data_IF_441001800065
#
_entry.id   IF_441001800065
#
_cell.length_a   1.000
_cell.length_b   1.000
_cell.length_c   1.000
_cell.angle_alpha   90.00
_cell.angle_beta   90.00
_cell.angle_gamma   90.00
#
_symmetry.space_group_name_H-M   'P 1'
#
loop_
_entity.id
_entity.type
_entity.pdbx_description
1 polymer ?
#
# COMPACT_ATOMS: atom_id res chain seq x y z
N UNK A 1 1.68 33.38 -26.89
CA UNK A 1 1.46 33.16 -25.33
C UNK A 1 2.37 31.98 -25.15
N UNK A 2 3.15 32.79 -23.98
CA UNK A 2 4.37 32.23 -23.84
C UNK A 2 3.84 30.54 -22.98
N UNK A 3 4.37 29.48 -23.73
CA UNK A 3 4.93 27.83 -23.52
C UNK A 3 4.86 27.21 -21.96
N UNK A 4 5.86 28.28 -21.50
CA UNK A 4 5.53 28.07 -19.76
C UNK A 4 5.08 29.24 -19.18
N UNK A 5 4.20 28.57 -18.26
CA UNK A 5 3.44 29.02 -17.15
C UNK A 5 3.83 28.87 -15.93
N UNK A 6 2.57 29.46 -14.88
CA UNK A 6 3.35 28.44 -13.65
C UNK A 6 3.20 27.55 -13.49
N UNK A 7 4.22 27.06 -12.38
CA UNK A 7 4.67 25.31 -12.71
C UNK A 7 4.67 24.91 -10.72
N UNK A 8 4.87 23.69 -10.74
CA UNK A 8 4.84 23.02 -8.98
C UNK A 8 5.85 22.16 -9.23
N UNK A 9 6.39 21.91 -8.09
CA UNK A 9 7.28 20.52 -8.55
C UNK A 9 6.63 19.39 -8.26
N UNK A 10 7.03 18.46 -8.37
CA UNK A 10 6.93 16.99 -8.11
C UNK A 10 7.58 15.88 -8.20
N UNK A 11 6.92 14.78 -7.24
CA UNK A 11 7.73 13.64 -6.98
C UNK A 11 7.21 12.51 -7.45
N UNK A 12 7.87 11.68 -8.46
CA UNK A 12 6.79 10.47 -8.41
C UNK A 12 7.48 9.41 -8.20
N UNK A 13 6.75 8.66 -6.92
CA UNK A 13 7.02 7.65 -6.47
C UNK A 13 6.18 5.97 -6.43
N UNK A 14 6.93 5.11 -6.26
CA UNK A 14 6.41 3.88 -5.96
C UNK A 14 6.59 2.89 -5.02
N UNK A 15 5.99 2.17 -4.25
CA UNK A 15 6.27 1.10 -3.63
C UNK A 15 5.41 0.11 -4.10
N UNK A 16 5.77 -1.51 -4.49
CA UNK A 16 5.60 -2.80 -4.95
C UNK A 16 4.65 -2.69 -6.28
N UNK A 17 5.06 -1.88 -7.14
CA UNK A 17 4.77 -1.10 -8.10
C UNK A 17 3.81 -0.34 -8.46
N UNK A 18 3.00 -0.20 -7.05
CA UNK A 18 1.77 1.12 -7.24
C UNK A 18 2.38 2.52 -6.77
N UNK A 19 2.22 3.50 -7.43
CA UNK A 19 2.85 4.79 -7.79
C UNK A 19 2.04 5.46 -7.53
N UNK A 20 2.53 6.56 -7.29
CA UNK A 20 2.04 7.96 -6.65
C UNK A 20 2.85 9.20 -6.80
N UNK A 21 1.93 10.30 -7.46
CA UNK A 21 2.59 11.80 -7.91
C UNK A 21 2.32 12.12 -6.16
N UNK A 22 3.71 13.04 -6.01
CA UNK A 22 3.80 13.24 -4.21
C UNK A 22 3.85 15.18 -4.57
N UNK A 23 3.39 16.20 -3.77
CA UNK A 23 3.40 16.78 -3.81
C UNK A 23 3.83 17.76 -2.40
N UNK A 24 4.74 18.34 -2.01
CA UNK A 24 5.48 19.37 -1.18
C UNK A 24 3.94 20.48 -0.95
N UNK A 25 3.09 20.46 0.25
CA UNK A 25 2.00 21.32 0.33
C UNK A 25 2.46 22.49 1.31
N UNK A 26 3.61 22.58 1.94
CA UNK A 26 3.97 23.50 2.55
C UNK A 26 4.23 25.36 2.12
N UNK A 27 4.44 25.13 1.11
CA UNK A 27 4.78 26.41 0.37
C UNK A 27 3.33 26.72 -0.89
N UNK A 28 2.85 25.60 -1.45
CA UNK A 28 2.39 25.16 -2.18
C UNK A 28 0.60 26.07 -2.03
N UNK A 29 0.42 25.70 -0.35
CA UNK A 29 -1.18 26.09 -0.21
C UNK A 29 -1.96 25.69 -0.48
N UNK A 30 -2.10 24.85 -1.53
CA UNK A 30 -3.42 23.72 -2.23
C UNK A 30 -4.40 23.48 -1.15
N UNK A 31 -5.64 24.29 -1.22
CA UNK A 31 -6.99 24.38 0.10
C UNK A 31 -7.41 22.40 -0.54
N UNK A 32 -7.68 21.75 1.07
CA UNK A 32 -8.53 20.73 0.74
C UNK A 32 -9.40 20.38 -0.32
N UNK A 33 -10.15 21.56 -0.08
CA UNK A 33 -11.66 21.50 -1.37
C UNK A 33 -11.02 21.08 -2.73
N UNK A 34 -9.93 21.28 -3.15
CA UNK A 34 -8.99 21.80 -4.10
C UNK A 34 -8.44 20.18 -5.04
N UNK A 35 -7.94 19.58 -3.88
CA UNK A 35 -7.09 18.51 -3.89
C UNK A 35 -7.61 17.63 -5.02
N UNK A 36 -8.94 17.00 -4.71
CA UNK A 36 -9.34 15.95 -5.21
C UNK A 36 -9.21 16.69 -6.58
N UNK A 37 -9.61 17.85 -7.13
CA UNK A 37 -10.08 18.02 -8.89
C UNK A 37 -7.87 18.01 -9.23
N UNK A 38 -7.37 18.10 -8.41
CA UNK A 38 -5.86 18.24 -8.59
C UNK A 38 -5.49 16.61 -8.55
N UNK A 39 -5.82 15.84 -8.09
CA UNK A 39 -5.47 14.58 -8.24
C UNK A 39 -6.35 14.23 -9.47
N UNK A 40 -7.41 14.25 -10.11
CA UNK A 40 -8.25 14.12 -11.18
C UNK A 40 -6.90 14.29 -12.68
N UNK A 41 -6.68 15.59 -12.37
CA UNK A 41 -5.90 15.80 -13.43
C UNK A 41 -4.58 15.70 -13.66
N UNK A 42 -3.85 15.51 -12.68
CA UNK A 42 -2.19 14.94 -12.41
C UNK A 42 -2.72 13.69 -12.56
N UNK A 43 -2.83 12.41 -12.17
CA UNK A 43 -3.11 11.30 -12.39
C UNK A 43 -3.90 10.77 -13.62
N UNK A 44 -4.22 11.73 -14.64
CA UNK A 44 -4.81 11.32 -15.83
C UNK A 44 -3.91 11.06 -16.56
N UNK A 45 -4.15 9.44 -17.63
CA UNK A 45 -3.29 9.32 -18.78
C UNK A 45 -3.04 10.26 -19.89
N UNK A 46 -2.41 10.50 -20.48
CA UNK A 46 -1.91 11.38 -21.74
C UNK A 46 -2.23 12.32 -21.24
N UNK A 47 -2.55 13.15 -20.36
CA UNK A 47 -2.94 14.07 -20.18
C UNK A 47 -1.90 14.93 -18.55
N UNK A 48 -1.80 14.13 -17.81
CA UNK A 48 -1.23 14.21 -16.61
C UNK A 48 0.05 13.25 -16.57
N UNK A 49 0.59 13.24 -15.33
CA UNK A 49 2.03 12.24 -15.03
C UNK A 49 1.86 11.08 -15.35
N UNK A 50 0.00 10.57 -15.22
CA UNK A 50 -0.70 9.15 -14.89
C UNK A 50 0.17 8.16 -13.22
N UNK A 51 -0.98 8.30 -12.55
CA UNK A 51 -0.47 7.56 -11.39
C UNK A 51 -1.72 6.52 -10.37
N UNK A 52 -1.26 5.95 -10.04
CA UNK A 52 -2.52 5.12 -9.16
C UNK A 52 -2.98 6.09 -8.14
N UNK A 53 -2.15 7.14 -8.00
CA UNK A 53 -2.81 8.41 -6.70
C UNK A 53 -1.98 9.15 -6.21
N UNK A 54 -2.50 10.30 -5.89
CA UNK A 54 -1.87 11.16 -5.43
C UNK A 54 -1.82 11.70 -3.95
N UNK A 55 -1.09 12.29 -3.64
CA UNK A 55 -0.86 13.16 -2.22
C UNK A 55 0.24 14.46 -1.75
N UNK A 56 -0.34 14.70 -0.82
CA UNK A 56 0.27 15.84 -0.77
C UNK A 56 0.85 16.23 1.15
N UNK A 57 1.91 16.47 0.90
CA UNK A 57 2.73 15.85 2.33
C UNK A 57 2.13 17.89 2.75
N UNK A 58 2.12 17.86 4.29
CA UNK A 58 1.34 19.26 4.75
C UNK A 58 2.08 19.40 6.55
N UNK A 59 2.05 20.74 6.93
CA UNK A 59 2.92 21.00 8.07
C UNK A 59 1.32 20.40 8.62
N UNK A 60 1.51 20.09 10.22
CA UNK A 60 0.52 19.37 10.98
C UNK A 60 0.60 20.78 11.70
N UNK A 61 -0.65 20.66 12.37
CA UNK A 61 -1.07 21.69 13.93
C UNK A 61 -1.71 20.95 15.13
N UNK A 62 -1.27 19.66 14.92
CA UNK A 62 -0.86 19.02 15.94
C UNK A 62 0.50 18.83 16.50
N UNK A 63 0.76 18.96 17.94
CA UNK A 63 2.17 19.02 18.11
C UNK A 63 2.80 17.57 18.45
N UNK A 64 1.90 16.76 18.21
CA UNK A 64 2.56 15.21 17.91
C UNK A 64 2.83 14.49 16.84
N UNK A 65 2.23 14.83 16.08
CA UNK A 65 2.75 14.69 14.81
C UNK A 65 3.73 15.54 14.10
N UNK A 66 4.66 14.94 13.05
CA UNK A 66 5.54 15.39 12.60
C UNK A 66 5.21 16.37 11.39
N UNK A 67 4.11 16.29 10.66
CA UNK A 67 3.28 16.59 9.21
C UNK A 67 2.43 15.50 8.99
N UNK A 68 0.82 16.06 8.15
CA UNK A 68 0.00 15.26 7.64
C UNK A 68 0.04 15.18 6.72
N UNK A 69 -0.26 13.90 5.93
CA UNK A 69 -0.80 14.03 4.52
C UNK A 69 -1.96 14.22 3.91
N UNK A 70 -2.44 14.29 2.58
CA UNK A 70 -3.60 14.20 2.00
C UNK A 70 -3.78 13.04 1.18
N UNK A 71 -4.08 11.94 1.14
CA UNK A 71 -4.34 11.15 -0.04
C UNK A 71 -5.47 10.89 -1.24
N UNK A 72 -5.43 10.47 -2.37
CA UNK A 72 -6.27 10.86 -3.06
C UNK A 72 -6.30 10.11 -3.86
N UNK A 73 -7.31 8.50 -4.51
CA UNK A 73 -7.09 8.44 -5.34
C UNK A 73 -6.69 8.74 -6.83
N UNK A 74 -6.68 7.63 -8.27
CA UNK A 74 -6.48 8.46 -9.37
C UNK A 74 -7.94 9.36 -10.04
N UNK A 75 -8.78 8.68 -9.53
CA UNK A 75 -9.96 9.45 -9.72
C UNK A 75 -10.50 10.28 -8.86
N UNK A 76 -10.28 11.27 -8.15
CA UNK A 76 -10.02 12.43 -7.13
C UNK A 76 -10.43 11.90 -5.77
N UNK A 77 -11.17 10.66 -5.35
CA UNK A 77 -11.76 9.78 -4.41
C UNK A 77 -10.63 10.45 -3.15
N UNK A 78 -11.42 10.46 -1.87
CA UNK A 78 -10.03 10.51 -0.60
C UNK A 78 -10.06 9.33 -0.30
N UNK A 79 -8.59 8.90 0.11
CA UNK A 79 -7.96 7.56 0.63
C UNK A 79 -7.84 7.44 2.05
N UNK A 80 -8.45 6.76 2.99
CA UNK A 80 -7.81 7.14 4.32
C UNK A 80 -6.47 6.56 4.55
N UNK A 81 -6.03 5.07 4.00
CA UNK A 81 -4.68 4.78 4.26
C UNK A 81 -4.51 4.14 2.93
N UNK A 82 -2.69 3.87 2.86
CA UNK A 82 -1.89 3.07 2.13
C UNK A 82 -0.84 2.65 2.50
N UNK A 83 -1.01 1.35 2.88
CA UNK A 83 0.70 0.86 2.97
C UNK A 83 1.86 0.94 2.10
N UNK A 84 1.86 1.17 0.74
CA UNK A 84 2.37 1.40 0.05
C UNK A 84 2.90 2.83 -0.19
N UNK A 85 1.96 3.99 0.14
CA UNK A 85 1.97 5.06 -0.16
C UNK A 85 2.50 5.94 1.15
N UNK A 86 2.36 4.93 2.75
CA UNK A 86 2.84 5.26 3.93
C UNK A 86 4.52 5.44 3.90
N UNK A 87 4.54 4.21 3.10
CA UNK A 87 6.49 4.39 2.91
C UNK A 87 7.23 5.42 1.89
N UNK A 88 6.12 5.23 0.95
CA UNK A 88 6.61 6.51 0.26
C UNK A 88 6.32 7.91 0.54
N UNK A 89 5.73 7.96 1.51
CA UNK A 89 5.85 9.54 2.24
C UNK A 89 6.62 9.70 3.16
N UNK A 90 6.83 8.60 4.21
CA UNK A 90 8.09 8.52 4.76
C UNK A 90 9.33 8.82 4.30
N UNK A 91 9.75 7.91 3.30
CA UNK A 91 10.71 8.02 2.61
C UNK A 91 10.99 9.54 2.00
N UNK A 92 9.71 10.41 1.70
CA UNK A 92 10.00 11.28 1.12
C UNK A 92 10.33 12.59 1.84
N UNK A 93 9.46 12.16 2.86
CA UNK A 93 9.68 13.89 4.47
C UNK A 93 10.69 13.44 4.69
N UNK A 94 11.48 12.59 4.99
CA UNK A 94 12.80 12.52 5.36
C UNK A 94 13.71 12.98 4.48
N UNK A 95 13.74 13.09 3.40
CA UNK A 95 14.57 12.88 2.07
C UNK A 95 14.30 14.97 1.93
N UNK A 96 13.12 15.51 2.08
CA UNK A 96 13.09 16.99 1.76
C UNK A 96 13.23 18.06 2.71
N UNK A 97 13.47 16.98 3.91
CA UNK A 97 14.06 17.61 5.59
C UNK A 97 12.54 17.85 6.17
N UNK A 98 11.40 17.56 5.81
CA UNK A 98 9.81 17.51 6.49
C UNK A 98 9.96 16.65 7.69
N UNK A 99 10.50 15.82 7.89
CA UNK A 99 10.86 14.85 8.97
C UNK A 99 12.10 14.08 9.47
N UNK A 100 12.33 13.81 11.02
CA UNK A 100 13.59 12.82 11.19
C UNK A 100 13.12 11.71 10.68
N UNK A 101 14.51 10.42 11.01
CA UNK A 101 14.16 9.51 9.96
C UNK A 101 13.04 7.86 10.90
N UNK A 102 12.85 8.36 12.13
CA UNK A 102 11.76 7.71 12.47
C UNK A 102 11.17 9.19 13.48
N UNK A 103 9.65 8.82 12.86
CA UNK A 103 8.86 9.98 13.03
C UNK A 103 6.88 9.52 12.55
N UNK A 104 6.36 10.38 13.30
CA UNK A 104 4.71 10.15 13.16
C UNK A 104 4.14 11.19 12.31
N UNK A 105 3.29 10.63 11.26
CA UNK A 105 2.28 11.45 10.42
C UNK A 105 0.92 11.56 10.46
N UNK A 106 0.05 11.78 10.48
CA UNK A 106 -1.40 12.55 10.34
C UNK A 106 -1.88 11.68 9.11
N UNK A 107 -2.77 10.75 9.37
CA UNK A 107 -3.57 10.13 8.37
C UNK A 107 -5.08 10.36 8.32
N UNK A 108 -6.42 10.26 7.69
CA UNK A 108 -7.18 9.97 7.96
C UNK A 108 -7.83 9.04 8.82
N UNK A 109 -7.41 7.89 8.80
CA UNK A 109 -6.79 6.86 9.85
C UNK A 109 -6.12 6.75 11.10
N UNK A 110 -6.24 7.96 11.43
CA UNK A 110 -5.23 8.21 12.37
C UNK A 110 -3.40 8.42 12.20
N UNK A 111 -2.27 8.85 13.15
CA UNK A 111 -1.32 8.92 13.34
C UNK A 111 -0.71 7.17 12.83
N UNK A 112 0.70 7.34 11.97
CA UNK A 112 0.69 6.23 11.60
C UNK A 112 2.75 6.72 11.89
N UNK A 113 2.94 5.71 12.27
CA UNK A 113 4.84 5.80 12.96
C UNK A 113 5.13 5.37 11.66
N UNK A 114 6.94 5.98 11.23
CA UNK A 114 7.44 5.22 9.89
C UNK A 114 8.82 5.31 10.74
N UNK A 115 9.84 4.46 10.24
CA UNK A 115 11.13 4.87 10.26
C UNK A 115 11.62 3.98 8.91
N UNK A 116 12.58 5.18 8.37
CA UNK A 116 13.46 5.04 7.36
C UNK A 116 14.63 4.63 7.77
N UNK A 117 15.22 3.41 7.16
CA UNK A 117 16.49 2.82 7.41
C UNK A 117 17.04 3.31 6.32
N UNK A 118 18.74 3.96 7.45
CA UNK A 118 19.60 4.60 7.02
C UNK A 118 20.85 3.76 6.74
N UNK A 119 21.29 2.49 7.53
CA UNK A 119 22.32 1.71 7.36
C UNK A 119 21.97 0.55 7.83
N UNK A 120 22.65 -0.35 7.73
CA UNK A 120 22.74 -1.77 7.59
C UNK A 120 22.43 -2.24 6.00
N UNK A 121 22.11 -3.79 6.08
CA UNK A 121 21.97 -4.45 4.94
C UNK A 121 20.15 -4.18 4.68
N UNK A 122 19.67 -2.98 5.75
CA UNK A 122 18.33 -2.76 5.17
C UNK A 122 18.03 -1.33 4.79
N UNK A 123 19.33 -0.70 4.54
CA UNK A 123 19.28 0.68 4.54
C UNK A 123 18.59 1.04 2.97
N UNK A 124 18.12 2.19 2.92
CA UNK A 124 16.94 2.99 1.93
C UNK A 124 15.27 1.78 2.13
N UNK A 125 15.08 1.14 2.68
CA UNK A 125 13.99 0.80 3.17
C UNK A 125 13.62 1.24 4.11
N UNK A 126 12.22 1.57 4.16
CA UNK A 126 11.00 2.53 5.02
C UNK A 126 10.24 1.08 5.71
N UNK A 127 10.14 1.50 7.19
CA UNK A 127 9.10 0.43 7.81
C UNK A 127 8.25 1.37 8.78
N UNK A 128 6.80 1.03 8.31
CA UNK A 128 5.07 1.67 8.66
C UNK A 128 4.60 0.90 9.33
N UNK A 129 4.04 1.68 10.25
CA UNK A 129 2.59 0.81 11.00
C UNK A 129 1.77 0.75 9.86
N UNK A 130 1.11 -0.32 10.02
CA UNK A 130 -0.62 -0.70 8.99
C UNK A 130 -1.52 -0.24 10.12
N UNK A 131 -2.73 -0.48 9.58
CA UNK A 131 -4.38 -0.24 10.52
C UNK A 131 -3.88 -1.73 10.81
N UNK A 132 -4.93 -2.07 12.04
CA UNK A 132 -4.41 -3.48 12.90
C UNK A 132 -5.42 -4.04 12.45
N UNK A 133 -4.94 -5.27 11.96
CA UNK A 133 -5.91 -6.38 11.45
C UNK A 133 -7.60 -6.77 12.69
N UNK A 134 -8.53 -6.79 11.78
CA UNK A 134 -9.80 -7.17 12.45
C UNK A 134 -10.83 -8.77 11.38
N UNK A 135 -11.39 -8.64 12.46
CA UNK A 135 -12.11 -9.96 11.61
C UNK A 135 -11.84 -11.04 11.15
N UNK A 136 -10.25 -11.29 12.35
CA UNK A 136 -9.74 -12.58 11.66
C UNK A 136 -10.36 -14.11 12.22
N UNK A 137 -10.45 -14.90 11.20
CA UNK A 137 -11.09 -16.12 10.87
C UNK A 137 -10.25 -17.25 10.23
N UNK A 138 -10.34 -18.34 10.79
CA UNK A 138 -9.09 -19.15 10.18
C UNK A 138 -10.20 -20.50 10.64
N UNK A 139 -9.68 -21.63 9.17
CA UNK A 139 -10.06 -22.84 8.63
C UNK A 139 -11.55 -22.57 8.45
N UNK A 140 -11.75 -21.92 7.07
CA UNK A 140 -13.00 -21.53 6.69
C UNK A 140 -12.96 -22.80 5.66
N UNK A 141 -13.85 -23.63 5.50
CA UNK A 141 -14.15 -24.40 4.40
C UNK A 141 -14.76 -23.61 2.92
N UNK A 142 -13.90 -23.55 2.12
CA UNK A 142 -15.12 -22.97 0.60
C UNK A 142 -15.39 -25.03 -0.14
N UNK A 143 -16.36 -24.24 -0.49
CA UNK A 143 -16.61 -25.60 -1.47
C UNK A 143 -16.82 -25.36 -3.43
N UNK A 144 -15.54 -25.54 -3.72
CA UNK A 144 -14.91 -25.26 -4.86
C UNK A 144 -15.69 -26.41 -6.19
N UNK A 145 -16.94 -26.89 -5.87
CA UNK A 145 -17.57 -27.88 -6.63
C UNK A 145 -16.97 -29.22 -6.30
N UNK A 146 -16.06 -29.64 -6.88
CA UNK A 146 -15.36 -30.91 -7.10
C UNK A 146 -14.24 -31.06 -5.99
N UNK A 147 -13.64 -29.78 -5.10
CA UNK A 147 -13.08 -30.53 -4.07
C UNK A 147 -13.27 -28.87 -3.08
N UNK A 148 -13.12 -29.18 -1.53
CA UNK A 148 -12.92 -28.35 -0.67
C UNK A 148 -11.37 -27.89 -0.41
N UNK A 149 -11.50 -26.46 -0.12
CA UNK A 149 -9.92 -25.34 -0.17
C UNK A 149 -10.43 -24.73 1.05
N UNK A 150 -9.49 -24.80 1.72
CA UNK A 150 -9.66 -24.30 3.27
C UNK A 150 -8.59 -23.34 3.21
N UNK A 151 -9.66 -21.78 3.67
CA UNK A 151 -9.05 -20.60 3.48
C UNK A 151 -9.41 -20.12 5.26
N UNK A 152 -8.56 -18.98 5.27
CA UNK A 152 -8.32 -17.85 6.15
C UNK A 152 -8.71 -16.66 5.88
N UNK A 153 -9.55 -15.85 7.05
CA UNK A 153 -9.10 -14.62 6.83
C UNK A 153 -9.06 -13.77 7.69
N UNK A 154 -8.55 -12.07 7.06
CA UNK A 154 -8.57 -11.03 7.97
C UNK A 154 -8.91 -10.06 6.80
N UNK A 155 -9.22 -8.82 8.31
CA UNK A 155 -9.34 -7.63 7.34
C UNK A 155 -7.99 -6.51 7.87
N UNK A 156 -7.14 -6.54 7.07
CA UNK A 156 -5.78 -5.49 7.31
C UNK A 156 -6.36 -3.61 6.70
N UNK A 157 -7.48 -3.46 6.40
CA UNK A 157 -7.67 -2.26 5.74
C UNK A 157 -8.76 -2.32 4.69
N UNK A 158 -8.52 -3.57 4.18
CA UNK A 158 -9.01 -4.44 3.21
C UNK A 158 -9.48 -5.86 3.17
N UNK A 159 -10.22 -6.64 2.93
CA UNK A 159 -10.36 -7.76 2.94
C UNK A 159 -9.84 -8.46 1.85
N UNK A 160 -9.23 -9.59 3.18
CA UNK A 160 -8.09 -10.54 2.49
C UNK A 160 -8.59 -12.14 2.23
N UNK A 161 -8.63 -12.58 1.93
CA UNK A 161 -8.51 -14.70 2.05
C UNK A 161 -6.97 -15.16 1.53
N UNK A 162 -6.84 -15.47 2.75
CA UNK A 162 -5.65 -16.35 2.35
C UNK A 162 -5.32 -17.68 2.36
N UNK A 163 -5.31 -18.70 1.32
CA UNK A 163 -4.92 -19.87 1.23
C UNK A 163 -3.14 -20.57 1.40
N UNK A 164 -3.03 -21.41 2.48
CA UNK A 164 -1.85 -22.12 2.70
C UNK A 164 -1.86 -23.25 1.54
N UNK A 165 -0.60 -23.21 0.80
CA UNK A 165 -0.43 -24.30 -0.49
C UNK A 165 1.28 -24.20 -0.42
N UNK A 166 1.11 -25.75 -0.95
CA UNK A 166 2.63 -26.65 -1.14
C UNK A 166 3.38 -26.14 -1.85
N UNK A 167 3.00 -25.68 -2.82
CA UNK A 167 3.38 -24.69 -4.36
C UNK A 167 2.31 -23.92 -4.76
N UNK A 168 3.36 -22.32 -4.41
CA UNK A 168 2.51 -21.23 -4.82
C UNK A 168 3.08 -21.09 -6.73
N UNK A 169 3.76 -21.50 -7.21
CA UNK A 169 4.36 -21.66 -8.54
C UNK A 169 3.51 -22.50 -9.39
N UNK A 170 2.79 -23.11 -9.35
CA UNK A 170 2.24 -24.17 -9.62
C UNK A 170 0.53 -24.02 -10.06
N UNK A 171 -0.22 -22.88 -9.09
CA UNK A 171 -1.37 -22.34 -9.50
C UNK A 171 -1.74 -21.84 -10.67
N UNK A 172 -2.71 -22.07 -10.75
CA UNK A 172 -3.61 -21.41 -11.89
C UNK A 172 -4.53 -20.35 -10.86
N UNK A 173 -3.43 -19.11 -10.60
CA UNK A 173 -4.38 -18.35 -9.57
C UNK A 173 -5.32 -17.42 -10.36
N UNK A 174 -5.32 -17.71 -11.75
CA UNK A 174 -6.57 -16.47 -12.32
C UNK A 174 -7.45 -17.12 -12.32
N UNK A 175 -7.55 -18.53 -12.13
CA UNK A 175 -8.95 -19.50 -12.31
C UNK A 175 -9.49 -19.22 -10.71
N UNK A 176 -8.53 -20.01 -9.67
CA UNK A 176 -8.98 -20.17 -8.35
C UNK A 176 -8.95 -18.90 -7.54
N UNK A 177 -8.29 -17.70 -7.80
CA UNK A 177 -8.70 -16.23 -7.45
C UNK A 177 -9.63 -15.72 -7.29
N UNK A 178 -10.35 -16.29 -9.02
CA UNK A 178 -11.24 -15.21 -9.59
C UNK A 178 -12.74 -15.97 -8.74
N UNK A 179 -12.62 -17.13 -8.84
CA UNK A 179 -13.66 -18.10 -7.64
C UNK A 179 -13.40 -18.21 -6.10
N UNK A 180 -12.24 -18.11 -5.27
CA UNK A 180 -12.52 -17.43 -4.16
C UNK A 180 -12.60 -15.67 -3.79
N UNK A 181 -12.66 -15.00 -4.41
CA UNK A 181 -12.30 -13.53 -5.08
C UNK A 181 -14.30 -13.52 -4.27
N UNK A 182 -15.25 -14.14 -5.44
CA UNK A 182 -16.55 -13.74 -5.41
C UNK A 182 -17.10 -15.31 -4.53
N UNK A 183 -16.64 -15.77 -3.96
CA UNK A 183 -17.39 -17.25 -2.97
C UNK A 183 -18.21 -16.50 -2.02
N UNK A 184 -19.43 -17.48 -1.36
CA UNK A 184 -20.45 -17.13 -0.79
C UNK A 184 -19.90 -16.57 0.32
N UNK A 185 -19.08 -17.15 1.19
CA UNK A 185 -18.47 -16.93 2.19
C UNK A 185 -17.66 -15.38 2.38
N UNK A 186 -17.60 -14.97 1.63
CA UNK A 186 -16.54 -13.44 1.15
C UNK A 186 -17.60 -12.33 1.04
N UNK A 187 -19.00 -12.95 0.63
CA UNK A 187 -20.12 -12.02 0.35
C UNK A 187 -20.37 -10.79 1.46
N UNK A 188 -20.89 -9.79 0.83
CA UNK A 188 -21.10 -8.91 -0.76
C UNK A 188 -20.22 -8.29 -1.17
N UNK A 189 -19.24 -8.15 -0.23
CA UNK A 189 -18.02 -7.00 -0.65
C UNK A 189 -17.29 -7.80 -1.03
N UNK A 190 -16.91 -9.25 -1.49
CA UNK A 190 -15.57 -9.81 -1.80
C UNK A 190 -14.33 -10.29 -0.95
N UNK A 191 -13.44 -10.33 -1.43
CA UNK A 191 -12.17 -9.87 -0.88
C UNK A 191 -10.93 -10.28 -1.80
N UNK A 192 -9.67 -9.73 -1.71
CA UNK A 192 -8.63 -10.14 -2.47
C UNK A 192 -8.27 -11.27 -1.88
N UNK A 193 -7.54 -12.36 -2.56
CA UNK A 193 -7.16 -13.70 -2.50
C UNK A 193 -6.05 -13.77 -2.80
N UNK A 194 -5.03 -14.18 -1.48
CA UNK A 194 -3.61 -14.57 -1.16
C UNK A 194 -3.39 -15.64 -1.11
N UNK A 195 -2.36 -16.52 -2.36
CA UNK A 195 -2.09 -17.72 -1.74
C UNK A 195 -0.65 -17.50 -1.71
N UNK A 196 -0.44 -18.31 -0.78
CA UNK A 196 0.82 -18.16 0.28
C UNK A 196 1.62 -19.68 0.14
N UNK A 197 2.83 -19.62 0.27
CA UNK A 197 3.73 -21.01 0.30
C UNK A 197 4.95 -20.83 1.94
N UNK A 198 4.87 -21.43 2.87
CA UNK A 198 5.40 -21.36 3.94
C UNK A 198 6.79 -22.33 3.58
N UNK A 199 7.71 -21.78 3.42
CA UNK A 199 9.05 -22.06 3.23
C UNK A 199 9.78 -22.43 4.44
N UNK A 200 9.40 -21.49 5.44
CA UNK A 200 10.28 -21.70 6.78
C UNK A 200 9.35 -20.85 7.67
N UNK A 201 9.84 -20.73 9.11
CA UNK A 201 9.38 -20.02 10.12
C UNK A 201 9.39 -18.42 9.71
N UNK A 202 10.12 -17.59 9.10
CA UNK A 202 10.19 -16.51 8.61
C UNK A 202 10.66 -16.04 7.23
N UNK A 203 10.33 -16.78 6.18
CA UNK A 203 10.20 -17.19 5.32
C UNK A 203 9.19 -17.52 4.06
N UNK A 204 8.12 -16.48 3.65
CA UNK A 204 7.26 -17.41 2.56
C UNK A 204 7.18 -16.38 1.43
N UNK A 205 6.63 -17.22 -0.04
CA UNK A 205 6.49 -17.14 -1.32
C UNK A 205 4.76 -16.66 -0.76
N UNK A 206 4.33 -15.44 -1.66
CA UNK A 206 3.19 -14.71 -2.04
C UNK A 206 2.93 -14.52 -3.36
N UNK A 207 1.63 -15.19 -4.00
CA UNK A 207 0.68 -14.33 -4.83
C UNK A 207 -0.44 -14.03 -4.45
N UNK A 208 -0.89 -13.00 -4.82
CA UNK A 208 -2.36 -12.32 -4.58
C UNK A 208 -3.57 -11.97 -6.07
N UNK A 209 -4.30 -11.99 -6.05
CA UNK A 209 -5.53 -12.07 -7.02
C UNK A 209 -6.29 -10.90 -6.29
N UNK A 210 -5.97 -9.51 -6.86
CA UNK A 210 -6.42 -8.34 -6.29
C UNK A 210 -7.98 -7.99 -6.72
N UNK A 211 -8.83 -7.67 -5.87
CA UNK A 211 -10.27 -7.10 -5.90
C UNK A 211 -10.18 -5.61 -6.42
N UNK A 212 -10.95 -5.73 -7.80
CA UNK A 212 -10.81 -4.54 -8.56
C UNK A 212 -10.20 -4.11 -9.53
N UNK A 213 -8.48 -4.84 -9.26
CA UNK A 213 -7.98 -5.37 -10.27
C UNK A 213 -8.70 -6.43 -11.23
N UNK A 214 -9.03 -7.49 -10.29
CA UNK A 214 -9.58 -9.02 -11.02
C UNK A 214 -8.75 -9.83 -12.12
N UNK A 215 -7.11 -9.89 -11.34
CA UNK A 215 -6.12 -10.28 -11.58
C UNK A 215 -5.05 -10.25 -10.79
N UNK A 216 -3.82 -11.12 -10.90
CA UNK A 216 -2.81 -11.34 -9.98
C UNK A 216 -1.82 -10.15 -10.09
N UNK A 217 -1.78 -9.37 -9.34
CA UNK A 217 -1.05 -8.27 -9.20
C UNK A 217 0.62 -8.63 -8.99
N UNK A 218 1.78 -7.43 -9.26
CA UNK A 218 2.90 -7.57 -8.40
C UNK A 218 3.11 -8.06 -7.15
N UNK A 219 2.43 -7.09 -5.98
CA UNK A 219 2.09 -7.30 -4.68
C UNK A 219 1.58 -6.71 -4.13
N UNK A 220 1.41 -6.62 -2.86
CA UNK A 220 0.17 -6.44 -1.72
C UNK A 220 0.44 -6.29 -0.49
N UNK A 221 0.78 -5.18 -0.48
CA UNK A 221 1.41 -5.01 1.16
C UNK A 221 0.26 -4.97 2.55
N UNK A 222 -0.98 -5.04 2.49
CA UNK A 222 -1.67 -5.59 3.06
C UNK A 222 -1.98 -6.50 2.86
N UNK A 223 -1.99 -7.80 1.65
CA UNK A 223 -2.20 -8.87 1.31
C UNK A 223 -1.09 -9.40 1.90
N UNK A 224 0.43 -9.22 2.52
CA UNK A 224 1.71 -9.41 2.82
C UNK A 224 1.01 -9.59 4.85
N UNK A 225 0.54 -8.46 5.10
CA UNK A 225 0.27 -8.11 6.20
C UNK A 225 -0.92 -9.18 6.92
N UNK A 226 -2.13 -9.28 5.97
CA UNK A 226 -2.99 -10.27 6.40
C UNK A 226 -2.38 -11.65 6.26
N UNK A 227 -1.58 -12.35 5.31
CA UNK A 227 -1.09 -13.58 5.05
C UNK A 227 0.07 -13.60 6.43
N UNK A 228 0.65 -12.92 7.10
CA UNK A 228 1.53 -13.33 8.07
C UNK A 228 0.74 -13.05 9.53
N UNK A 229 -0.59 -12.61 9.73
CA UNK A 229 -1.30 -12.39 10.94
C UNK A 229 -1.64 -14.11 10.96
N UNK A 230 -2.03 -14.15 9.74
CA UNK A 230 -2.75 -15.89 9.79
C UNK A 230 -1.86 -16.91 10.16
N UNK A 231 -0.74 -16.78 9.22
CA UNK A 231 0.09 -17.39 9.34
C UNK A 231 0.75 -17.79 10.65
N UNK A 232 1.20 -16.77 11.32
CA UNK A 232 1.33 -16.82 13.23
C UNK A 232 0.69 -17.30 13.80
N UNK A 233 -1.00 -16.85 14.10
CA UNK A 233 -2.38 -17.00 14.21
C UNK A 233 -2.14 -18.89 14.27
N UNK A 234 -1.69 -19.83 13.03
CA UNK A 234 -1.32 -20.80 12.88
C UNK A 234 -0.72 -21.54 13.42
N UNK A 235 0.27 -21.21 13.79
CA UNK A 235 1.61 -21.17 14.36
C UNK A 235 2.23 -21.39 13.20
N UNK A 236 2.46 -21.06 12.45
CA UNK A 236 3.54 -21.61 10.51
C UNK A 236 4.16 -20.55 10.72
N UNK A 237 4.64 -19.35 11.22
CA UNK A 237 5.70 -18.66 11.54
C UNK A 237 6.03 -17.73 12.88
N UNK A 238 7.24 -17.47 12.88
CA UNK A 238 7.19 -16.36 14.33
C UNK A 238 6.71 -15.00 13.95
N UNK A 239 6.86 -13.86 15.04
CA UNK A 239 6.81 -12.88 15.01
C UNK A 239 6.85 -11.86 13.75
N UNK A 240 8.45 -12.31 12.92
CA UNK A 240 8.54 -11.69 12.21
C UNK A 240 8.64 -12.77 10.74
N UNK A 241 8.32 -12.06 9.61
CA UNK A 241 8.52 -12.66 8.35
C UNK A 241 9.13 -11.90 7.09
N UNK A 242 9.54 -12.51 6.26
CA UNK A 242 9.65 -12.01 4.72
C UNK A 242 8.84 -12.83 3.76
N UNK A 243 7.68 -12.22 2.81
CA UNK A 243 7.59 -12.52 2.06
C UNK A 243 8.00 -11.83 0.82
N UNK A 244 8.11 -13.04 0.10
CA UNK A 244 8.29 -12.63 -1.66
C UNK A 244 7.40 -12.68 -2.32
N UNK A 245 7.16 -11.33 -3.40
CA UNK A 245 6.22 -11.11 -3.83
C UNK A 245 6.07 -11.37 -5.21
N UNK A 246 4.93 -11.48 -6.49
CA UNK A 246 5.13 -12.14 -7.64
C UNK A 246 6.44 -11.15 -8.44
N UNK A 247 6.51 -10.14 -8.09
CA UNK A 247 7.80 -9.26 -8.55
C UNK A 247 9.31 -9.77 -8.29
N UNK A 248 8.97 -10.60 -7.09
CA UNK A 248 10.32 -10.57 -6.49
C UNK A 248 10.66 -9.83 -5.61
N UNK A 249 9.58 -8.41 -5.12
CA UNK A 249 9.97 -7.92 -3.83
C UNK A 249 9.72 -8.43 -2.43
N UNK A 250 11.04 -8.30 -1.74
CA UNK A 250 10.18 -8.82 0.23
C UNK A 250 10.06 -7.63 0.66
N UNK A 251 9.12 -7.97 1.08
CA UNK A 251 8.27 -7.00 2.37
C UNK A 251 8.72 -7.73 3.41
N UNK A 252 8.87 -7.17 4.57
CA UNK A 252 9.58 -7.81 5.65
C UNK A 252 7.84 -7.26 6.97
N UNK A 253 7.11 -8.47 7.05
CA UNK A 253 5.87 -8.19 8.54
C UNK A 253 6.47 -8.13 9.42
N UNK A 254 6.59 -6.91 10.53
CA UNK A 254 6.54 -7.58 12.08
C UNK A 254 5.16 -7.70 12.61
N UNK A 255 5.11 -8.30 13.55
CA UNK A 255 3.92 -8.54 14.72
C UNK A 255 4.50 -8.03 16.37
N UNK A 256 3.66 -7.00 16.47
CA UNK A 256 4.41 -6.39 18.34
C UNK A 256 3.13 -6.35 18.55
N UNK A 257 2.73 -7.57 19.09
CA UNK A 257 1.14 -7.90 20.36
C UNK A 257 -0.29 -7.21 18.68
N UNK A 258 -1.03 -6.30 18.74
CA UNK A 258 -1.57 -6.34 18.22
C UNK A 258 -1.26 -5.20 16.47
N UNK A 259 0.09 -4.23 16.94
CA UNK A 259 0.20 -4.20 16.09
C UNK A 259 1.31 -4.49 15.00
N UNK A 260 0.97 -4.18 13.86
CA UNK A 260 1.72 -4.62 12.76
C UNK A 260 2.33 -4.03 11.74
N UNK A 261 3.67 -4.34 11.41
CA UNK A 261 4.36 -3.05 10.58
C UNK A 261 4.93 -3.75 9.45
N UNK A 262 4.83 -2.83 8.53
CA UNK A 262 5.22 -3.05 6.89
C UNK A 262 6.77 -2.53 6.48
N UNK A 263 7.89 -3.26 6.47
CA UNK A 263 9.29 -2.61 5.23
C UNK A 263 9.43 -3.05 4.52
N UNK A 264 9.41 -2.30 3.69
CA UNK A 264 9.50 -2.56 2.07
C UNK A 264 10.33 -1.75 1.61
N UNK A 265 10.56 -2.05 0.21
CA UNK A 265 10.98 -0.41 -0.53
C UNK A 265 10.04 0.54 -1.16
N UNK A 266 10.50 1.50 -1.21
CA UNK A 266 9.66 3.04 -1.67
C UNK A 266 10.73 3.62 -2.75
N UNK A 267 10.70 3.92 -3.76
CA UNK A 267 11.84 4.18 -4.71
C UNK A 267 10.79 5.51 -5.46
N UNK A 268 11.90 6.96 -5.34
CA UNK A 268 11.88 7.51 -6.42
C UNK A 268 12.02 7.34 -7.62
N UNK A 269 11.11 7.21 -8.67
CA UNK A 269 11.45 7.15 -10.05
C UNK A 269 11.48 8.31 -11.02
N UNK A 270 11.05 9.26 -10.90
CA UNK A 270 11.38 10.80 -10.94
C UNK A 270 10.81 11.92 -10.59
N UNK A 271 11.02 12.72 -10.93
CA UNK A 271 10.96 14.40 -10.41
C UNK A 271 10.65 15.07 -11.21
N UNK A 272 10.25 16.33 -10.96
CA UNK A 272 9.94 17.20 -12.43
C UNK A 272 9.20 18.57 -11.87
N UNK A 273 8.31 19.06 -12.80
CA UNK A 273 7.77 20.63 -12.57
C UNK A 273 6.14 19.93 -13.68
N UNK A 274 5.30 20.89 -12.31
CA UNK A 274 3.76 20.49 -13.68
C UNK A 274 3.07 21.80 -13.91
N UNK A 275 3.45 22.03 -15.27
CA UNK A 275 2.76 23.43 -15.88
C UNK A 275 1.09 23.44 -15.47
N UNK A 276 0.86 24.00 -14.53
CA UNK A 276 -0.84 24.34 -14.05
C UNK A 276 -1.83 23.99 -14.69
N UNK A 277 -1.75 25.22 -15.91
CA UNK A 277 -2.40 25.48 -17.14
C UNK A 277 -2.97 24.64 -17.78
N UNK A 278 -2.12 23.92 -18.41
CA UNK A 278 -2.09 22.71 -19.13
C UNK A 278 -3.62 21.87 -18.63
N UNK A 279 -2.88 21.75 -17.14
CA UNK A 279 -3.77 20.83 -16.37
C UNK A 279 -5.76 21.30 -16.00
N UNK A 280 -5.42 22.15 -16.45
CA UNK A 280 -6.83 23.32 -15.55
C UNK A 280 -6.24 23.31 -14.46
N UNK A 281 -5.78 24.04 -13.70
CA UNK A 281 -5.02 23.75 -12.44
C UNK A 281 -5.04 25.39 -12.49
N UNK A 282 -4.71 25.82 -10.80
CA UNK A 282 -4.37 26.98 -10.81
C UNK A 282 -4.27 26.77 -8.85
N UNK A 283 -3.30 27.72 -8.56
CA UNK A 283 -3.24 28.14 -6.93
C UNK A 283 -3.68 29.45 -6.87
#
# INVERSE_FOLDING_TARGET
MTIFTQSVPFYKMQGCGNDFVVLDNRELGVPVSDMGAWAKAICARAFGVYADGLFFLENSNDPTLDYRWHFYNSDGSRAEMCGNASRCAGKLAHAIGLAPANHTFGTDAGPISASVLLDGPDAGRVKVQLTPPRATKTNILLDMGTETLTAHFTDTGVPHAVVFVDDVAALDIMDLGAKIRHHAAFAPAGTNVNFAQVIDRNTLLLRTYERGVEAETYACGTGAAATQVLAHTLGLTDDVANLTTSAGEVLTIFLNGETVFLQGAAELTFQGELYLGPLGLSL
#
